data_IF_413320269436
#
_entry.id   IF_413320269436
#
_cell.length_a   1.000
_cell.length_b   1.000
_cell.length_c   1.000
_cell.angle_alpha   90.00
_cell.angle_beta   90.00
_cell.angle_gamma   90.00
#
_symmetry.space_group_name_H-M   'P 1'
#
loop_
_entity.id
_entity.type
_entity.pdbx_description
1 polymer ?
#
# COMPACT_ATOMS: atom_id res chain seq x y z
N UNK A 1 -9.25 -20.15 -0.29
CA UNK A 1 -8.01 -19.83 0.36
C UNK A 1 -8.01 -18.48 0.45
N UNK A 2 -8.84 -18.17 1.95
CA UNK A 2 -8.54 -16.30 2.58
C UNK A 2 -7.22 -16.75 2.95
N UNK A 3 -6.44 -15.41 2.26
CA UNK A 3 -5.34 -15.16 3.40
C UNK A 3 -5.30 -13.86 4.37
N UNK A 4 -5.30 -14.06 5.82
CA UNK A 4 -5.61 -13.22 6.55
C UNK A 4 -4.10 -12.36 6.24
N UNK A 5 -4.09 -11.39 5.63
CA UNK A 5 -3.45 -10.02 5.76
C UNK A 5 -2.98 -9.12 6.87
N UNK A 6 -3.60 -9.00 7.79
CA UNK A 6 -3.48 -8.57 9.05
C UNK A 6 -2.69 -9.60 9.66
N UNK A 7 -3.28 -10.78 9.96
CA UNK A 7 -1.90 -11.72 10.11
C UNK A 7 -0.94 -11.91 9.76
N UNK A 8 -0.97 -12.06 8.39
CA UNK A 8 0.47 -12.31 7.63
C UNK A 8 1.43 -10.66 8.13
N UNK A 9 1.04 -9.58 7.80
CA UNK A 9 1.89 -8.09 8.57
C UNK A 9 2.18 -8.96 9.78
N UNK A 10 1.12 -9.09 10.42
CA UNK A 10 1.64 -9.28 12.07
C UNK A 10 2.49 -10.41 12.46
N UNK A 11 2.33 -11.34 11.50
CA UNK A 11 3.82 -12.18 11.56
C UNK A 11 5.18 -11.75 11.09
N UNK A 12 5.13 -10.71 10.53
CA UNK A 12 6.23 -9.92 9.68
C UNK A 12 6.81 -9.01 11.39
N UNK A 13 5.95 -8.73 11.70
CA UNK A 13 6.29 -7.49 12.61
C UNK A 13 6.29 -9.14 13.94
N UNK A 14 6.22 -10.42 13.94
CA UNK A 14 6.46 -11.02 15.17
C UNK A 14 7.79 -11.78 14.39
N UNK A 15 8.38 -11.26 13.55
CA UNK A 15 10.11 -11.86 12.66
C UNK A 15 9.86 -13.13 12.23
N UNK A 16 8.47 -13.83 12.16
CA UNK A 16 8.25 -15.11 11.18
C UNK A 16 8.04 -15.08 10.02
N UNK A 17 8.54 -15.15 9.17
CA UNK A 17 8.36 -15.43 7.73
C UNK A 17 7.64 -16.62 7.03
N UNK A 18 6.33 -16.47 6.80
CA UNK A 18 5.32 -17.16 6.20
C UNK A 18 5.47 -17.45 4.86
N UNK A 19 5.20 -18.04 4.07
CA UNK A 19 4.84 -17.54 2.63
C UNK A 19 3.33 -18.22 2.43
N UNK A 20 3.16 -17.16 1.89
CA UNK A 20 1.82 -16.70 1.85
C UNK A 20 0.55 -18.33 0.84
N UNK A 21 1.66 -18.77 0.33
CA UNK A 21 1.15 -19.91 -0.81
C UNK A 21 1.04 -21.08 -0.38
N UNK A 22 2.13 -21.70 0.34
CA UNK A 22 2.80 -23.05 0.52
C UNK A 22 2.75 -23.05 2.13
N UNK A 23 2.67 -22.58 3.23
CA UNK A 23 2.27 -22.14 4.81
C UNK A 23 3.66 -22.03 5.19
N UNK A 24 4.90 -21.88 4.47
CA UNK A 24 6.35 -22.32 4.93
C UNK A 24 6.98 -21.43 5.83
N UNK A 25 7.84 -21.56 7.11
CA UNK A 25 8.08 -20.66 8.00
C UNK A 25 9.38 -21.04 7.01
N UNK A 26 10.17 -19.50 6.67
CA UNK A 26 11.41 -19.39 6.00
C UNK A 26 12.20 -18.30 6.60
N UNK A 27 13.21 -17.97 6.01
CA UNK A 27 14.05 -16.98 6.82
C UNK A 27 13.66 -16.10 6.21
N UNK A 28 13.68 -15.67 4.26
CA UNK A 28 13.77 -14.70 3.74
C UNK A 28 12.67 -15.30 2.75
N UNK A 29 12.07 -14.14 2.50
CA UNK A 29 11.10 -14.35 0.96
C UNK A 29 11.25 -13.63 -0.31
N UNK A 30 10.72 -13.64 -1.40
CA UNK A 30 10.96 -12.99 -2.48
C UNK A 30 10.00 -11.72 -2.64
N UNK A 31 10.56 -11.52 -2.90
CA UNK A 31 9.93 -9.48 -2.93
C UNK A 31 9.80 -9.33 -4.17
N UNK A 32 8.72 -8.94 -4.75
CA UNK A 32 8.53 -8.39 -6.15
C UNK A 32 7.45 -8.02 -6.80
N UNK A 33 7.43 -7.07 -7.76
CA UNK A 33 6.18 -6.40 -8.17
C UNK A 33 5.74 -7.09 -9.66
N UNK A 34 4.51 -7.61 -9.89
CA UNK A 34 3.88 -8.18 -10.91
C UNK A 34 2.33 -7.62 -10.94
N UNK A 35 2.09 -8.10 -12.49
CA UNK A 35 0.60 -7.40 -12.77
C UNK A 35 0.01 -9.23 -12.97
N UNK A 36 0.51 -10.31 -12.89
CA UNK A 36 0.06 -11.20 -13.30
C UNK A 36 -1.05 -11.93 -11.71
N UNK A 37 -2.68 -11.64 -12.87
CA UNK A 37 -4.09 -11.90 -12.04
C UNK A 37 -3.88 -13.21 -11.12
N UNK A 38 -2.82 -13.83 -11.25
CA UNK A 38 -2.58 -15.52 -10.57
C UNK A 38 -1.31 -15.10 -9.08
N UNK A 39 -1.27 -13.59 -9.23
CA UNK A 39 -0.10 -13.26 -7.74
C UNK A 39 -0.95 -12.37 -7.27
N UNK A 40 -2.15 -12.15 -8.11
CA UNK A 40 -3.03 -11.14 -7.10
C UNK A 40 -3.17 -11.32 -5.72
N UNK A 41 -3.48 -12.88 -5.37
CA UNK A 41 -3.81 -13.24 -4.15
C UNK A 41 -2.59 -13.25 -2.84
N UNK A 42 -1.51 -12.66 -3.77
CA UNK A 42 -0.19 -13.14 -2.54
C UNK A 42 0.40 -11.72 -2.11
N UNK A 43 -0.55 -10.66 -2.88
CA UNK A 43 -0.30 -9.19 -2.65
C UNK A 43 -0.94 -8.79 -1.34
N UNK A 44 -0.35 -8.28 -0.16
CA UNK A 44 -0.75 -7.94 0.58
C UNK A 44 -1.69 -7.24 0.53
N UNK A 45 -1.96 -6.14 0.07
CA UNK A 45 -2.80 -4.98 -0.25
C UNK A 45 -3.66 -5.54 -1.05
N UNK A 46 -3.84 -5.96 -2.09
CA UNK A 46 -4.34 -6.25 -3.07
C UNK A 46 -6.03 -6.14 -2.75
N UNK A 47 -5.98 -7.44 -1.37
CA UNK A 47 -7.21 -7.98 -1.21
C UNK A 47 -8.13 -6.84 -0.62
N UNK A 48 -7.94 -5.97 -0.66
CA UNK A 48 -8.65 -5.01 0.06
C UNK A 48 -8.95 -3.75 -1.00
N UNK A 49 -8.76 -3.81 -2.41
CA UNK A 49 -8.47 -2.95 -3.48
C UNK A 49 -10.17 -2.99 -3.96
N UNK A 50 -10.48 -2.26 -3.56
CA UNK A 50 -11.72 -1.30 -4.56
C UNK A 50 -12.17 -2.13 -5.69
N UNK A 51 -11.28 -2.03 -6.46
CA UNK A 51 -10.98 -2.99 -7.99
C UNK A 51 -11.30 -4.13 -8.30
N UNK A 52 -11.20 -4.88 -6.86
CA UNK A 52 -10.81 -6.02 -7.29
C UNK A 52 -10.25 -6.82 -7.76
N UNK A 53 -10.85 -7.77 -8.86
CA UNK A 53 -9.93 -8.34 -9.47
C UNK A 53 -9.65 -8.00 -11.10
N UNK A 54 -10.37 -6.71 -10.86
CA UNK A 54 -10.29 -6.09 -12.25
C UNK A 54 -9.12 -4.82 -12.00
N UNK A 55 -8.24 -4.68 -10.99
CA UNK A 55 -6.92 -4.35 -10.57
C UNK A 55 -6.13 -4.70 -11.57
N UNK A 56 -5.60 -3.72 -12.56
CA UNK A 56 -4.86 -3.96 -13.29
C UNK A 56 -3.14 -3.43 -12.86
N UNK A 57 -3.92 -3.10 -11.32
CA UNK A 57 -1.83 -2.18 -10.83
C UNK A 57 -1.19 -3.28 -10.88
N UNK A 58 0.35 -2.78 -10.86
CA UNK A 58 1.68 -3.75 -10.50
C UNK A 58 1.73 -4.12 -9.20
N UNK A 59 1.55 -5.03 -8.61
CA UNK A 59 1.04 -5.34 -6.72
C UNK A 59 2.71 -5.93 -6.84
N UNK A 60 2.45 -4.92 -5.54
CA UNK A 60 3.47 -5.90 -4.31
C UNK A 60 3.54 -7.29 -3.72
N UNK A 61 4.24 -8.25 -4.81
CA UNK A 61 3.76 -10.18 -4.25
C UNK A 61 5.00 -10.25 -3.24
N UNK A 62 4.92 -11.15 -2.14
CA UNK A 62 5.71 -12.09 -1.78
C UNK A 62 5.42 -13.17 -1.41
N UNK A 63 6.28 -14.20 -1.84
CA UNK A 63 6.52 -15.56 -1.82
C UNK A 63 7.93 -16.77 -1.46
N UNK A 64 7.94 -17.65 -0.62
CA UNK A 64 9.33 -18.57 -0.44
C UNK A 64 9.74 -18.37 -2.05
N UNK A 65 11.43 -19.24 -1.70
CA UNK A 65 11.82 -18.81 -3.31
C UNK A 65 11.48 -19.91 -4.42
N UNK A 66 10.64 -21.57 -3.71
CA UNK A 66 10.51 -22.17 -4.47
C UNK A 66 9.14 -21.76 -5.18
N UNK A 67 7.89 -20.94 -4.13
CA UNK A 67 7.07 -20.98 -4.92
C UNK A 67 7.46 -19.75 -5.62
N UNK A 68 8.07 -18.64 -5.86
CA UNK A 68 8.74 -17.79 -6.50
C UNK A 68 9.13 -18.16 -7.87
N UNK A 69 9.78 -19.26 -7.86
CA UNK A 69 9.95 -20.16 -8.90
C UNK A 69 8.90 -20.63 -9.79
N UNK A 70 7.81 -20.77 -9.35
CA UNK A 70 7.33 -21.89 -10.18
C UNK A 70 6.13 -20.86 -10.13
N UNK A 71 5.61 -19.68 -9.70
CA UNK A 71 5.22 -18.86 -10.25
C UNK A 71 6.18 -17.38 -11.22
N UNK A 72 7.53 -17.90 -11.23
CA UNK A 72 8.19 -17.28 -12.12
C UNK A 72 7.83 -15.37 -11.40
N UNK A 73 7.95 -15.44 -10.29
CA UNK A 73 7.97 -13.88 -9.90
C UNK A 73 9.13 -13.13 -9.81
N UNK A 74 9.67 -12.66 -10.34
CA UNK A 74 10.68 -11.63 -10.55
C UNK A 74 10.94 -10.53 -9.27
N UNK A 75 11.90 -10.95 -8.87
CA UNK A 75 12.08 -9.84 -7.20
C UNK A 75 13.70 -10.05 -6.41
N UNK A 76 13.58 -9.84 -5.23
CA UNK A 76 14.82 -10.06 -4.90
C UNK A 76 14.59 -10.77 -3.34
N UNK A 77 15.66 -11.40 -2.82
CA UNK A 77 15.55 -12.00 -1.65
C UNK A 77 15.20 -11.12 -0.43
N UNK A 78 14.67 -10.87 0.57
CA UNK A 78 14.38 -10.30 1.42
C UNK A 78 13.95 -10.53 3.16
N UNK A 79 14.99 -10.08 4.03
CA UNK A 79 14.71 -11.08 5.54
C UNK A 79 12.92 -9.95 5.93
N UNK A 80 12.75 -10.20 7.21
CA UNK A 80 12.05 -9.75 8.23
C UNK A 80 11.71 -8.25 8.05
N UNK A 81 13.13 -7.86 8.02
CA UNK A 81 13.32 -6.22 8.64
C UNK A 81 13.42 -5.46 6.78
N UNK A 82 14.19 -6.17 6.03
CA UNK A 82 13.52 -5.94 4.81
C UNK A 82 12.35 -5.85 3.92
N UNK A 83 11.29 -6.84 4.59
CA UNK A 83 10.38 -7.00 4.06
C UNK A 83 9.65 -5.51 4.67
N UNK A 84 9.60 -5.38 5.84
CA UNK A 84 9.02 -4.04 6.54
C UNK A 84 9.61 -2.87 6.28
N UNK A 85 10.54 -2.44 5.56
CA UNK A 85 10.94 -1.37 4.87
C UNK A 85 10.07 -1.39 3.64
N UNK A 86 10.33 -2.71 2.68
CA UNK A 86 9.54 -2.31 0.98
C UNK A 86 8.27 -1.86 1.51
N UNK A 87 6.99 -2.80 2.44
CA UNK A 87 6.29 -2.58 2.75
C UNK A 87 5.49 -1.26 3.08
N UNK A 88 6.53 -0.74 3.99
CA UNK A 88 6.57 1.16 4.45
C UNK A 88 6.71 1.82 3.01
N UNK A 89 8.06 1.44 2.20
CA UNK A 89 8.06 1.94 1.10
C UNK A 89 7.12 2.51 -0.54
N UNK A 90 6.47 1.18 0.01
CA UNK A 90 5.22 0.78 -0.93
C UNK A 90 3.83 1.71 -0.73
N UNK A 91 3.84 1.25 0.80
CA UNK A 91 2.61 2.43 1.37
C UNK A 91 3.01 3.65 1.08
N UNK A 92 3.69 3.95 1.02
CA UNK A 92 3.78 5.90 0.93
C UNK A 92 3.66 6.44 -0.42
N UNK A 93 3.99 5.41 -1.90
CA UNK A 93 3.66 5.21 -2.97
C UNK A 93 2.33 5.31 -2.66
N UNK A 94 1.49 4.46 -2.77
CA UNK A 94 0.57 4.09 -2.30
C UNK A 94 -0.78 6.10 -2.06
N UNK A 95 0.14 6.42 -1.17
CA UNK A 95 -0.27 7.66 -0.27
C UNK A 95 0.51 8.50 -1.08
N UNK A 96 1.39 8.64 -1.98
CA UNK A 96 1.77 9.79 -3.09
C UNK A 96 1.24 9.52 -4.09
N UNK A 97 0.43 8.53 -4.40
CA UNK A 97 -0.81 8.27 -5.37
C UNK A 97 -2.09 9.03 -5.42
N UNK A 98 -2.25 8.81 -3.94
CA UNK A 98 -3.35 9.53 -3.59
C UNK A 98 -3.10 11.11 -3.41
N UNK A 99 -2.41 11.76 -2.92
CA UNK A 99 -1.93 12.83 -3.66
C UNK A 99 -2.05 13.24 -4.76
N UNK A 100 -1.45 12.87 -5.58
CA UNK A 100 -1.52 13.08 -7.00
C UNK A 100 -2.83 12.73 -7.71
N UNK A 101 -3.87 12.25 -7.38
CA UNK A 101 -5.07 11.82 -7.55
C UNK A 101 -5.95 12.78 -6.84
N UNK A 102 -5.84 13.51 -5.61
CA UNK A 102 -6.57 14.89 -5.19
C UNK A 102 -6.11 15.75 -5.46
N UNK A 103 -4.90 15.75 -5.98
CA UNK A 103 -4.95 17.10 -6.52
C UNK A 103 -5.11 17.22 -8.42
N UNK A 104 -5.15 16.84 -8.63
CA UNK A 104 -5.06 16.85 -10.16
C UNK A 104 -5.69 15.03 -11.11
N UNK A 105 -5.76 14.10 -10.67
CA UNK A 105 -5.59 12.99 -11.80
C UNK A 105 -7.21 12.72 -11.88
N UNK A 106 -7.92 12.62 -10.53
CA UNK A 106 -9.16 12.55 -10.83
C UNK A 106 -10.36 13.59 -11.80
N UNK A 107 -9.76 14.42 -12.05
CA UNK A 107 -10.57 15.26 -13.07
C UNK A 107 -10.59 14.93 -14.50
N UNK A 108 -9.52 13.83 -14.96
CA UNK A 108 -9.06 13.18 -16.20
C UNK A 108 -9.97 11.72 -16.02
N UNK A 109 -10.82 11.11 -14.95
CA UNK A 109 -11.57 9.85 -15.06
C UNK A 109 -13.09 9.94 -15.19
N UNK A 110 -13.53 11.62 -14.99
CA UNK A 110 -14.77 11.83 -14.99
C UNK A 110 -14.97 12.69 -16.87
N UNK A 111 -15.78 12.82 -17.36
CA UNK A 111 -16.41 13.40 -18.27
C UNK A 111 -17.05 14.99 -17.61
N UNK A 112 -16.17 15.91 -17.29
CA UNK A 112 -16.50 16.98 -16.46
C UNK A 112 -17.21 18.14 -18.15
N UNK A 113 -18.32 19.00 -17.53
CA UNK A 113 -18.53 19.83 -18.23
C UNK A 113 -17.26 20.98 -17.52
N UNK A 114 -17.66 22.30 -17.93
CA UNK A 114 -16.58 23.17 -18.04
C UNK A 114 -16.89 23.90 -16.76
N UNK A 115 -18.19 24.07 -16.34
CA UNK A 115 -18.99 24.44 -14.94
C UNK A 115 -18.42 23.33 -13.53
N UNK A 116 -18.30 22.14 -13.78
CA UNK A 116 -17.36 21.42 -13.36
C UNK A 116 -15.67 21.18 -12.68
N UNK A 117 -15.27 21.70 -13.75
CA UNK A 117 -14.03 22.22 -13.38
C UNK A 117 -13.60 22.55 -12.57
N UNK A 118 -14.05 23.66 -11.60
CA UNK A 118 -14.40 24.77 -10.99
C UNK A 118 -14.67 23.89 -9.57
N UNK A 119 -15.31 23.00 -9.32
CA UNK A 119 -16.26 22.36 -8.14
C UNK A 119 -15.27 21.50 -7.67
N UNK A 120 -14.99 21.78 -6.20
CA UNK A 120 -14.50 20.19 -5.67
C UNK A 120 -14.49 19.18 -6.10
N UNK A 121 -13.58 18.44 -5.42
CA UNK A 121 -13.57 17.21 -5.66
C UNK A 121 -14.77 15.83 -5.60
N UNK A 122 -15.13 16.53 -4.01
CA UNK A 122 -16.27 15.92 -2.98
C UNK A 122 -17.75 16.35 -3.48
N UNK A 123 -17.93 17.50 -4.73
CA UNK A 123 -19.30 18.11 -5.00
C UNK A 123 -19.49 17.23 -6.36
N UNK A 124 -18.35 16.79 -7.22
CA UNK A 124 -18.44 16.40 -8.02
C UNK A 124 -18.47 15.05 -8.20
N UNK A 125 -17.98 14.22 -7.76
CA UNK A 125 -18.03 12.80 -7.51
C UNK A 125 -18.40 12.16 -5.78
N UNK A 126 -18.77 12.57 -4.45
CA UNK A 126 -19.25 12.52 -3.71
C UNK A 126 -18.81 11.29 -2.86
N UNK A 127 -19.00 9.90 -3.90
CA UNK A 127 -19.00 8.00 -3.63
C UNK A 127 -17.46 8.47 -3.98
N UNK A 128 -16.63 8.57 -4.78
CA UNK A 128 -15.22 7.99 -5.41
C UNK A 128 -14.70 9.05 -4.23
N UNK A 129 -14.98 10.38 -3.77
CA UNK A 129 -14.02 11.11 -3.15
C UNK A 129 -14.22 10.51 -1.24
N UNK A 130 -15.31 9.87 -0.93
CA UNK A 130 -15.40 9.06 0.24
C UNK A 130 -14.63 7.74 0.13
N UNK A 131 -14.20 7.18 -1.28
CA UNK A 131 -13.63 5.84 -0.67
C UNK A 131 -12.33 6.01 -1.13
N UNK A 132 -11.87 6.84 -1.98
CA UNK A 132 -10.42 7.81 -1.13
C UNK A 132 -10.46 8.30 -0.55
N UNK A 133 -10.90 8.93 0.51
CA UNK A 133 -11.40 9.06 1.93
C UNK A 133 -10.83 7.57 2.96
N UNK A 134 -11.72 6.95 2.90
CA UNK A 134 -11.57 5.79 3.48
C UNK A 134 -10.23 4.99 2.82
N UNK A 135 -9.80 4.90 1.63
CA UNK A 135 -8.78 3.83 1.49
C UNK A 135 -7.35 4.83 2.01
N UNK A 136 -7.53 6.26 1.72
CA UNK A 136 -6.18 7.06 2.29
C UNK A 136 -6.01 6.64 3.74
N UNK A 137 -7.05 7.04 4.56
CA UNK A 137 -6.70 6.95 6.02
C UNK A 137 -6.69 5.53 6.55
N UNK A 138 -7.04 4.26 5.69
CA UNK A 138 -6.39 3.07 5.99
C UNK A 138 -4.64 2.90 5.92
N UNK A 139 -4.50 3.85 4.37
CA UNK A 139 -2.70 3.65 4.32
C UNK A 139 -2.37 4.05 5.87
N UNK A 140 -2.88 5.58 5.81
CA UNK A 140 -2.17 6.37 6.91
C UNK A 140 -1.97 5.52 8.19
N UNK A 141 -2.85 4.96 8.83
CA UNK A 141 -3.49 3.84 9.44
C UNK A 141 -2.17 2.94 9.76
N UNK A 142 -2.01 2.69 8.16
CA UNK A 142 -0.48 1.19 8.05
C UNK A 142 0.21 1.73 8.53
N UNK A 143 0.92 2.56 7.64
CA UNK A 143 1.79 3.89 7.85
C UNK A 143 2.62 3.92 9.35
N UNK A 144 1.57 4.79 9.91
CA UNK A 144 1.80 4.43 11.79
C UNK A 144 1.86 3.09 12.03
N UNK A 145 1.30 1.76 11.74
CA UNK A 145 1.73 0.70 12.40
C UNK A 145 2.85 0.12 11.95
N UNK A 146 4.04 0.23 10.69
CA UNK A 146 5.39 0.04 10.45
C UNK A 146 6.12 1.15 11.36
N UNK A 147 5.49 2.60 11.37
CA UNK A 147 6.78 2.97 11.88
C UNK A 147 7.08 2.57 13.27
N UNK A 148 5.68 2.10 14.16
CA UNK A 148 5.71 1.61 15.45
C UNK A 148 6.59 0.86 15.56
N UNK A 149 6.68 -0.46 14.40
CA UNK A 149 7.22 -1.77 14.44
C UNK A 149 8.97 -1.41 14.13
N UNK A 150 9.14 -0.35 13.18
CA UNK A 150 10.51 0.25 13.57
C UNK A 150 11.08 0.55 14.61
N UNK A 151 10.29 1.17 15.04
CA UNK A 151 10.56 1.71 16.86
C UNK A 151 10.93 0.61 17.70
N UNK A 152 9.67 -0.34 17.79
CA UNK A 152 10.21 -1.69 18.91
C UNK A 152 11.33 -2.48 18.69
N UNK A 153 11.66 -2.46 16.77
CA UNK A 153 12.73 -2.78 16.76
C UNK A 153 14.16 -2.26 16.72
N UNK A 154 13.88 -1.49 17.09
CA UNK A 154 15.44 -0.68 17.83
C UNK A 154 15.91 -0.24 16.30
N UNK A 155 15.12 -0.01 14.99
CA UNK A 155 15.74 0.01 13.65
C UNK A 155 15.63 1.89 13.11
N UNK A 156 16.39 2.52 12.22
CA UNK A 156 16.17 3.66 11.35
C UNK A 156 15.12 3.56 10.83
N UNK A 157 14.10 4.40 10.42
CA UNK A 157 13.26 4.42 9.65
C UNK A 157 13.78 5.17 8.05
N UNK A 158 13.38 4.90 7.48
CA UNK A 158 13.68 5.46 5.97
C UNK A 158 13.18 6.59 5.98
N UNK A 159 14.13 7.07 5.32
CA UNK A 159 13.63 8.63 4.52
C UNK A 159 12.55 9.88 6.06
N UNK A 160 12.90 9.88 6.85
CA UNK A 160 12.33 10.29 8.55
C UNK A 160 11.63 11.51 7.60
N UNK A 161 12.05 12.69 6.70
CA UNK A 161 11.79 13.26 6.26
C UNK A 161 9.78 13.63 5.78
N UNK A 162 9.69 11.97 4.97
CA UNK A 162 8.60 12.09 4.37
C UNK A 162 7.46 12.38 4.73
N UNK A 163 6.81 11.65 5.59
CA UNK A 163 5.81 12.24 7.14
C UNK A 163 5.61 13.47 6.98
N UNK A 164 7.05 14.38 7.47
CA UNK A 164 6.73 16.13 7.01
C UNK A 164 5.98 16.38 6.01
N UNK A 165 6.68 16.15 4.89
CA UNK A 165 6.56 16.29 3.22
C UNK A 165 4.94 16.49 3.02
N UNK A 166 4.59 14.92 3.34
CA UNK A 166 3.21 14.38 2.93
C UNK A 166 2.08 15.09 3.55
N UNK A 167 2.25 15.37 5.62
CA UNK A 167 1.21 15.76 6.07
C UNK A 167 1.03 17.70 5.53
N UNK A 168 2.13 18.18 5.17
CA UNK A 168 2.49 19.83 4.72
C UNK A 168 1.07 19.46 3.33
N UNK A 169 1.51 18.70 2.44
CA UNK A 169 1.22 18.73 1.08
C UNK A 169 -0.44 18.18 0.99
N UNK A 170 -0.89 17.25 1.79
CA UNK A 170 -2.54 16.58 1.93
C UNK A 170 -3.16 17.98 2.66
N UNK A 171 -2.44 18.53 3.79
CA UNK A 171 -2.82 19.95 4.60
C UNK A 171 -3.56 20.81 3.23
N UNK A 172 -2.33 21.05 2.61
CA UNK A 172 -2.30 22.33 1.35
C UNK A 172 -3.29 22.21 0.76
N UNK A 173 -3.71 20.83 0.17
CA UNK A 173 -5.12 20.40 -1.17
C UNK A 173 -6.11 20.81 0.13
N UNK A 174 -6.39 20.73 1.39
CA UNK A 174 -7.30 21.56 2.22
C UNK A 174 -8.07 19.60 3.00
N UNK A 175 -7.02 18.89 3.28
CA UNK A 175 -7.63 17.64 3.66
C UNK A 175 -6.55 17.42 5.09
N UNK A 176 -7.48 16.41 5.92
CA UNK A 176 -7.30 15.99 7.16
C UNK A 176 -6.10 14.62 7.27
N UNK A 177 -5.78 14.68 8.13
CA UNK A 177 -4.61 13.52 7.92
C UNK A 177 -4.27 13.43 9.20
N UNK A 178 -3.86 11.88 9.84
CA UNK A 178 -3.97 11.17 11.39
C UNK A 178 -2.49 11.33 10.99
N UNK A 179 -1.40 11.49 10.21
CA UNK A 179 -0.23 11.57 10.55
C UNK A 179 0.50 12.66 10.42
N UNK A 180 -0.58 13.87 11.03
CA UNK A 180 -0.63 15.20 11.20
C UNK A 180 -0.74 15.34 13.08
N UNK A 181 -1.36 14.54 13.64
CA UNK A 181 -1.62 14.24 14.80
C UNK A 181 -0.03 13.53 15.63
#
# INVERSE_FOLDING_TARGET
MQIDWENAINQIFARRLTCPRCEADVEELVVGYSRKPALSPYAPRHQNCPRGDACEARKLTTLCGDCARTERLRGALADAGQLLETYMLDCRRDLEDSLDYLAEYWRDEFDLTEDQYELPFEEVAPDAAREEAEWRRRLEEEYLRYHAEFRSLHRRIPAAGWRAEYVEEIRALGYDTVLGD
#
